data_IF_148639440998
#
_entry.id   IF_148639440998
#
_cell.length_a   1.000
_cell.length_b   1.000
_cell.length_c   1.000
_cell.angle_alpha   90.00
_cell.angle_beta   90.00
_cell.angle_gamma   90.00
#
_symmetry.space_group_name_H-M   'P 1'
#
loop_
_entity.id
_entity.type
_entity.pdbx_description
1 polymer ?
#
# COMPACT_ATOMS: atom_id res chain seq x y z
N UNK A 1 4.27 -0.64 -0.13
CA UNK A 1 4.40 0.20 1.42
C UNK A 1 3.14 0.85 1.05
N UNK A 2 2.14 1.14 2.21
CA UNK A 2 1.40 1.86 1.87
C UNK A 2 1.76 3.72 2.72
N UNK A 3 1.66 4.39 1.94
CA UNK A 3 2.19 6.04 2.32
C UNK A 3 0.51 6.52 2.15
N UNK A 4 -0.13 7.55 3.24
CA UNK A 4 -0.41 8.28 3.67
C UNK A 4 -0.17 10.02 3.48
N UNK A 5 -1.00 10.40 2.69
CA UNK A 5 -0.78 12.40 2.90
C UNK A 5 -1.17 12.99 3.64
N UNK A 6 -1.07 13.80 4.18
CA UNK A 6 -1.60 14.41 5.51
C UNK A 6 -0.96 15.78 5.49
N UNK A 7 -1.42 16.75 5.08
CA UNK A 7 -0.96 18.22 4.79
C UNK A 7 -0.25 18.23 4.09
N UNK A 8 0.12 17.75 3.00
CA UNK A 8 1.35 17.81 1.82
C UNK A 8 2.74 16.61 2.50
N UNK A 9 2.30 15.95 3.70
CA UNK A 9 3.71 15.49 4.16
C UNK A 9 3.39 13.90 4.23
N UNK A 10 4.27 13.08 3.63
CA UNK A 10 4.07 11.24 3.33
C UNK A 10 3.91 11.16 5.19
N UNK A 11 2.76 10.14 5.82
CA UNK A 11 3.21 9.33 6.74
C UNK A 11 3.16 8.17 6.13
N UNK A 12 4.19 7.01 6.38
CA UNK A 12 4.02 5.63 6.03
C UNK A 12 2.83 4.60 7.38
N UNK A 13 2.05 4.59 6.60
CA UNK A 13 0.96 3.59 7.87
C UNK A 13 1.29 1.95 7.56
N UNK A 14 1.40 1.29 6.85
CA UNK A 14 2.15 -0.39 6.78
C UNK A 14 2.90 -0.30 5.33
N UNK A 15 3.80 -1.25 5.64
CA UNK A 15 4.53 -2.05 5.24
C UNK A 15 4.79 -3.61 4.91
N UNK A 16 4.46 -4.34 3.77
CA UNK A 16 4.53 -5.41 3.49
C UNK A 16 5.78 -6.18 2.58
N UNK A 17 5.65 -7.19 2.87
CA UNK A 17 6.78 -7.88 2.27
C UNK A 17 6.42 -9.43 1.80
N UNK A 18 7.30 -9.57 1.03
CA UNK A 18 7.01 -10.99 0.33
C UNK A 18 8.30 -11.76 -0.20
N UNK A 19 9.33 -12.76 0.11
CA UNK A 19 10.34 -13.04 -0.45
C UNK A 19 10.08 -14.52 -1.07
N UNK A 20 10.21 -14.85 -2.59
CA UNK A 20 10.14 -16.50 -2.58
C UNK A 20 10.85 -16.36 -4.10
N UNK A 21 12.08 -17.18 -4.01
CA UNK A 21 12.93 -17.41 -4.74
C UNK A 21 12.99 -19.20 -4.74
N UNK A 22 12.85 -20.21 -5.86
CA UNK A 22 12.30 -19.67 -6.93
C UNK A 22 11.18 -19.46 -7.75
N UNK A 23 9.81 -19.60 -6.34
CA UNK A 23 9.01 -19.71 -6.61
C UNK A 23 8.08 -17.78 -6.70
N UNK A 24 6.66 -17.99 -6.85
CA UNK A 24 6.22 -16.59 -6.94
C UNK A 24 5.58 -16.36 -5.45
N UNK A 25 5.82 -15.30 -4.94
CA UNK A 25 5.20 -15.07 -3.42
C UNK A 25 4.22 -13.84 -3.59
N UNK A 26 3.15 -13.50 -2.71
CA UNK A 26 1.97 -12.34 -3.03
C UNK A 26 2.10 -12.23 -1.00
N UNK A 27 2.53 -11.31 -1.34
CA UNK A 27 2.88 -10.02 -0.02
C UNK A 27 0.99 -9.45 0.17
N UNK A 28 0.15 -9.37 0.96
CA UNK A 28 -1.17 -8.90 1.11
C UNK A 28 -1.52 -8.45 2.48
N UNK A 29 -2.10 -7.00 2.71
CA UNK A 29 -2.54 -6.59 3.56
C UNK A 29 -3.61 -5.65 3.68
N UNK A 30 -4.35 -5.48 5.21
CA UNK A 30 -5.82 -4.44 5.16
C UNK A 30 -5.44 -3.48 5.94
N UNK A 31 -5.81 -2.54 6.19
CA UNK A 31 -6.03 -1.28 7.05
C UNK A 31 -7.54 -0.32 7.32
N UNK A 32 -7.81 0.08 8.49
CA UNK A 32 -8.90 0.74 8.58
C UNK A 32 -7.91 2.31 8.65
N UNK A 33 -8.48 3.25 8.09
CA UNK A 33 -8.06 4.06 8.14
C UNK A 33 -9.48 5.42 8.10
N UNK A 34 -9.15 6.38 9.26
CA UNK A 34 -9.42 7.30 9.00
C UNK A 34 -8.68 8.90 8.34
N UNK A 35 -9.75 8.89 7.36
CA UNK A 35 -9.46 9.56 6.51
C UNK A 35 -10.17 11.53 6.80
N UNK A 36 -9.59 12.52 6.81
CA UNK A 36 -10.08 14.14 6.85
C UNK A 36 -10.31 14.22 5.08
N UNK A 37 -10.84 15.06 4.67
CA UNK A 37 -11.16 15.99 3.33
C UNK A 37 -9.93 16.33 3.01
N UNK A 38 -9.47 16.11 1.86
CA UNK A 38 -7.93 15.90 0.68
C UNK A 38 -6.74 15.42 1.48
N UNK A 39 -7.17 14.33 1.87
CA UNK A 39 -6.27 13.19 2.25
C UNK A 39 -6.04 12.01 1.27
N UNK A 40 -4.95 11.94 1.06
CA UNK A 40 -4.70 10.56 0.31
C UNK A 40 -4.17 9.48 0.84
N UNK A 41 -3.98 8.28 -0.50
CA UNK A 41 -3.56 7.14 0.14
C UNK A 41 -2.89 6.63 -1.22
N UNK A 42 -1.87 6.22 -0.60
CA UNK A 42 -1.13 5.18 -2.19
C UNK A 42 -0.22 4.08 -1.88
N UNK A 43 -0.27 3.35 -3.13
CA UNK A 43 1.00 2.21 -2.55
C UNK A 43 2.38 2.61 -3.16
N UNK A 44 2.87 2.51 -2.37
CA UNK A 44 4.52 2.43 -3.05
C UNK A 44 5.30 1.59 -2.63
N UNK A 45 6.42 1.36 -3.42
CA UNK A 45 7.70 0.18 -3.39
C UNK A 45 8.61 0.89 -2.78
N UNK A 46 9.22 0.25 -2.19
CA UNK A 46 10.37 0.34 -1.89
C UNK A 46 11.83 0.70 -2.95
N UNK A 47 12.44 2.14 -2.65
CA UNK A 47 13.73 1.83 -3.95
C UNK A 47 14.85 0.60 -3.47
N UNK A 48 15.25 0.20 -4.71
CA UNK A 48 16.37 -0.66 -4.52
C UNK A 48 15.42 -1.99 -4.08
N UNK A 49 14.18 -2.21 -4.41
CA UNK A 49 13.70 -3.57 -4.12
C UNK A 49 13.55 -4.13 -5.85
N UNK A 50 14.70 -5.02 -5.90
CA UNK A 50 14.65 -5.94 -6.86
C UNK A 50 13.12 -7.17 -6.63
N UNK A 51 12.43 -6.57 -6.71
CA UNK A 51 10.96 -6.75 -6.47
C UNK A 51 11.70 -8.06 -7.71
N UNK A 52 11.77 -8.94 -8.12
CA UNK A 52 11.30 -9.35 -9.66
C UNK A 52 10.00 -9.22 -10.09
N UNK A 53 9.54 -7.68 -10.09
CA UNK A 53 8.44 -6.69 -11.10
C UNK A 53 8.83 -7.18 -12.80
N UNK A 54 9.06 -8.19 -12.85
CA UNK A 54 8.68 -9.10 -14.25
C UNK A 54 7.44 -8.58 -14.83
N UNK A 55 6.80 -7.80 -14.88
CA UNK A 55 5.55 -6.94 -14.51
C UNK A 55 4.69 -7.05 -13.45
N UNK A 56 4.22 -6.54 -12.57
CA UNK A 56 3.13 -6.28 -11.75
C UNK A 56 1.84 -7.37 -12.31
N UNK A 57 2.29 -8.26 -12.44
CA UNK A 57 1.14 -9.42 -12.40
C UNK A 57 0.07 -9.48 -11.42
N UNK A 58 -0.98 -9.39 -11.75
CA UNK A 58 -2.26 -9.71 -10.40
C UNK A 58 -1.88 -8.87 -9.39
N UNK A 59 -1.39 -7.75 -9.09
CA UNK A 59 -1.25 -6.96 -8.00
C UNK A 59 -3.22 -5.63 -8.00
N UNK A 60 -3.32 -6.06 -6.91
CA UNK A 60 -4.52 -5.23 -6.46
C UNK A 60 -4.23 -4.93 -5.50
N UNK A 61 -5.10 -3.32 -5.32
CA UNK A 61 -5.29 -1.99 -4.76
C UNK A 61 -6.49 -1.67 -4.39
N UNK A 62 -7.38 -1.75 -3.83
CA UNK A 62 -8.47 -1.28 -3.35
C UNK A 62 -9.13 -0.74 -2.05
N UNK A 63 -10.19 -0.26 -2.11
CA UNK A 63 -10.21 0.15 -0.93
C UNK A 63 -12.58 0.80 -0.89
N UNK A 64 -12.87 1.31 0.24
CA UNK A 64 -14.09 1.71 0.15
C UNK A 64 -14.56 2.44 1.46
N UNK A 65 -15.68 3.49 1.30
CA UNK A 65 -15.96 4.27 2.44
C UNK A 65 -16.73 3.02 3.40
N UNK A 66 -16.54 2.95 4.76
CA UNK A 66 -16.83 2.25 6.03
C UNK A 66 -18.24 2.52 6.36
N UNK A 67 -17.56 4.29 6.87
CA UNK A 67 -18.67 5.02 7.38
C UNK A 67 -17.54 6.32 7.81
N UNK A 68 -19.22 7.44 8.20
CA UNK A 68 -18.62 8.71 8.59
C UNK A 68 -17.92 8.39 9.37
N UNK A 69 -17.06 9.30 9.72
CA UNK A 69 -16.04 9.89 11.02
C UNK A 69 -17.29 10.36 12.25
N UNK A 70 -17.13 9.95 13.85
CA UNK A 70 -17.75 10.86 14.79
C UNK A 70 -17.16 11.89 14.83
#
# INVERSE_FOLDING_TARGET
MLLKTVDGEGEWVCTVWAESLPKWGTSSNTVYLSLNEGQQVYLIARRNLNSYYYASMYTTFSGHFVAPAE
#
